data_IF_838989768242
#
_entry.id   IF_838989768242
#
_cell.length_a   1.000
_cell.length_b   1.000
_cell.length_c   1.000
_cell.angle_alpha   90.00
_cell.angle_beta   90.00
_cell.angle_gamma   90.00
#
_symmetry.space_group_name_H-M   'P 1'
#
loop_
_entity.id
_entity.type
_entity.pdbx_description
1 polymer ?
#
# COMPACT_ATOMS: atom_id res chain seq x y z
N UNK A 1 31.60 -29.31 7.28
CA UNK A 1 30.73 -28.71 7.43
C UNK A 1 31.01 -27.69 8.44
N UNK A 2 30.41 -26.07 7.84
CA UNK A 2 30.17 -24.96 8.18
C UNK A 2 28.72 -25.25 8.13
N UNK A 3 27.93 -24.39 9.53
CA UNK A 3 26.72 -24.05 9.38
C UNK A 3 26.59 -22.56 8.79
N UNK A 4 26.08 -22.47 7.79
CA UNK A 4 25.45 -21.63 7.23
C UNK A 4 23.97 -20.88 8.59
N UNK A 5 24.43 -19.95 8.82
CA UNK A 5 23.63 -19.09 9.32
C UNK A 5 22.40 -18.50 8.88
N UNK A 6 20.69 -19.27 8.94
CA UNK A 6 19.50 -18.60 8.25
C UNK A 6 19.43 -17.46 8.82
N UNK A 7 19.38 -16.28 8.52
CA UNK A 7 19.27 -15.03 8.40
C UNK A 7 17.59 -15.36 8.63
N UNK A 8 16.79 -15.28 9.88
CA UNK A 8 15.77 -15.21 10.19
C UNK A 8 15.38 -13.87 10.61
N UNK A 9 14.16 -13.42 10.09
CA UNK A 9 13.87 -11.64 10.46
C UNK A 9 13.31 -11.57 11.51
N UNK A 10 14.02 -12.45 12.86
CA UNK A 10 13.63 -11.95 14.01
C UNK A 10 14.89 -12.09 15.29
N UNK A 11 15.03 -11.57 15.95
CA UNK A 11 15.27 -11.55 17.11
C UNK A 11 16.16 -10.19 17.78
N UNK A 12 15.60 -9.71 18.95
CA UNK A 12 15.28 -10.06 20.09
C UNK A 12 14.72 -9.13 21.03
N UNK A 13 13.87 -9.48 21.82
CA UNK A 13 13.45 -8.63 23.47
C UNK A 13 14.16 -8.47 24.51
N UNK A 14 13.99 -7.41 25.63
CA UNK A 14 12.76 -7.29 26.51
C UNK A 14 12.72 -6.16 27.41
N UNK A 15 12.22 -5.33 28.05
CA UNK A 15 12.57 -5.08 29.08
C UNK A 15 11.30 -3.80 29.31
N UNK A 16 10.55 -3.82 29.89
CA UNK A 16 9.05 -2.49 30.80
C UNK A 16 10.01 -1.23 31.80
N UNK A 17 9.20 -0.34 31.47
CA UNK A 17 9.38 0.19 32.99
C UNK A 17 8.40 1.58 32.36
N UNK A 18 7.09 1.51 33.10
CA UNK A 18 6.03 2.47 33.59
C UNK A 18 6.87 3.62 33.88
N UNK A 19 6.91 5.35 33.33
CA UNK A 19 6.47 6.61 34.50
C UNK A 19 5.87 7.31 33.67
N UNK A 20 5.19 8.02 34.01
CA UNK A 20 3.91 9.37 33.50
C UNK A 20 4.69 9.85 33.20
N UNK A 21 4.14 10.82 32.24
CA UNK A 21 4.17 12.82 32.09
C UNK A 21 2.66 12.58 32.15
N UNK A 22 1.15 12.37 32.16
CA UNK A 22 0.07 13.19 32.12
C UNK A 22 0.48 14.88 32.64
N UNK A 23 -0.16 15.66 31.74
CA UNK A 23 -0.36 16.66 32.21
C UNK A 23 1.03 18.03 31.45
N UNK A 24 1.01 18.12 30.28
CA UNK A 24 1.43 19.76 29.97
C UNK A 24 0.79 19.93 28.85
N UNK A 25 -1.16 19.65 28.41
CA UNK A 25 -1.44 20.30 27.45
C UNK A 25 -2.16 22.13 28.02
N UNK A 26 -0.77 23.14 27.91
CA UNK A 26 -1.07 24.34 27.99
C UNK A 26 -2.39 24.99 26.21
N UNK A 27 -3.15 25.86 27.26
CA UNK A 27 -3.97 25.68 26.69
C UNK A 27 -4.02 27.17 25.54
N UNK A 28 -4.39 26.48 24.12
CA UNK A 28 -4.63 27.45 22.95
C UNK A 28 -5.78 27.71 23.02
N UNK A 29 -6.18 28.66 23.44
CA UNK A 29 -7.71 29.20 23.35
C UNK A 29 -8.39 28.89 22.19
N UNK A 30 -8.85 28.01 21.14
CA UNK A 30 -9.70 28.33 19.93
C UNK A 30 -10.75 29.41 19.64
N UNK A 31 -10.57 30.17 18.86
CA UNK A 31 -11.70 30.94 18.36
C UNK A 31 -12.71 30.11 18.04
N UNK A 32 -14.22 30.36 18.54
CA UNK A 32 -15.13 29.58 18.04
C UNK A 32 -15.37 29.66 16.54
N UNK A 33 -15.17 28.91 16.10
CA UNK A 33 -15.70 28.57 14.41
C UNK A 33 -17.58 28.69 14.57
N UNK A 34 -17.32 29.69 13.13
CA UNK A 34 -19.02 29.59 12.93
C UNK A 34 -19.43 28.56 12.59
N UNK A 35 -20.70 27.73 12.70
CA UNK A 35 -21.16 26.87 12.03
C UNK A 35 -20.84 26.61 10.85
N UNK A 36 -20.92 27.88 9.78
CA UNK A 36 -20.59 27.67 7.97
C UNK A 36 -19.92 27.33 8.22
N UNK A 37 -18.80 27.42 8.75
CA UNK A 37 -17.24 26.63 8.86
C UNK A 37 -17.11 25.09 8.67
N UNK A 38 -17.83 24.85 9.58
CA UNK A 38 -17.79 23.40 10.25
C UNK A 38 -18.17 22.78 9.52
N UNK A 39 -19.29 23.12 8.75
CA UNK A 39 -20.04 22.26 7.60
C UNK A 39 -19.42 22.30 6.22
N UNK A 40 -18.48 23.39 5.85
CA UNK A 40 -17.82 23.67 4.89
C UNK A 40 -16.47 22.03 4.79
N UNK A 41 -16.25 22.22 6.03
CA UNK A 41 -14.79 21.70 6.07
C UNK A 41 -15.14 20.13 6.38
N UNK A 42 -16.27 19.60 6.78
CA UNK A 42 -16.52 18.07 6.79
C UNK A 42 -17.08 17.92 5.68
N UNK A 43 -17.62 18.74 4.88
CA UNK A 43 -17.97 18.49 3.19
C UNK A 43 -17.07 17.96 2.59
N UNK A 44 -15.88 19.21 2.28
CA UNK A 44 -14.51 18.64 1.66
C UNK A 44 -13.70 17.64 2.33
N UNK A 45 -13.32 17.58 3.78
CA UNK A 45 -12.96 16.02 4.17
C UNK A 45 -13.96 14.73 3.65
N UNK A 46 -14.67 14.54 3.71
CA UNK A 46 -16.36 13.49 2.88
C UNK A 46 -15.79 13.80 1.22
N UNK A 47 -15.35 14.34 0.75
CA UNK A 47 -15.27 14.78 -0.79
C UNK A 47 -13.65 14.36 -1.49
N UNK A 48 -13.11 14.34 -0.16
CA UNK A 48 -11.39 13.73 0.02
C UNK A 48 -11.56 12.92 -0.08
N UNK A 49 -12.30 11.74 0.72
CA UNK A 49 -12.86 10.50 1.25
C UNK A 49 -13.11 10.02 0.09
N UNK A 50 -14.32 10.49 -0.67
CA UNK A 50 -14.77 9.62 -1.67
C UNK A 50 -14.09 9.74 -2.89
N UNK A 51 -13.03 10.67 -3.30
CA UNK A 51 -12.10 10.89 -4.31
C UNK A 51 -11.31 9.41 -3.81
N UNK A 52 -10.52 9.70 -2.84
CA UNK A 52 -9.70 9.09 -2.37
C UNK A 52 -10.28 7.37 -3.18
N UNK A 53 -11.36 7.11 -2.47
CA UNK A 53 -11.80 5.65 -2.88
C UNK A 53 -12.22 4.83 -3.81
N UNK A 54 -12.69 6.33 -5.07
CA UNK A 54 -12.62 6.32 -6.27
C UNK A 54 -10.83 5.65 -7.10
N UNK A 55 -10.66 6.67 -6.21
CA UNK A 55 -9.03 6.13 -6.90
C UNK A 55 -8.47 4.77 -7.12
N UNK A 56 -8.14 4.64 -5.37
CA UNK A 56 -8.30 2.87 -4.81
C UNK A 56 -9.06 1.81 -6.02
N UNK A 57 -10.19 1.87 -6.67
CA UNK A 57 -10.95 0.94 -7.40
C UNK A 57 -10.37 1.53 -8.40
N UNK A 58 -9.72 2.25 -9.55
CA UNK A 58 -9.38 2.22 -10.46
C UNK A 58 -8.00 2.06 -10.53
N UNK A 59 -7.28 1.79 -9.57
CA UNK A 59 -5.41 1.39 -9.35
C UNK A 59 -5.66 0.14 -9.08
N UNK A 60 -6.87 0.03 -8.35
CA UNK A 60 -6.88 -1.74 -8.29
C UNK A 60 -7.13 -2.42 -10.16
N UNK A 61 -8.50 -1.92 -10.57
CA UNK A 61 -8.38 -2.25 -12.10
C UNK A 61 -7.95 -2.18 -13.01
N UNK A 62 -6.77 -1.28 -13.20
CA UNK A 62 -5.52 -0.67 -13.75
C UNK A 62 -4.78 -2.09 -13.15
N UNK A 63 -4.51 -2.24 -12.02
CA UNK A 63 -3.01 -3.24 -11.59
C UNK A 63 -3.29 -4.52 -12.24
N UNK A 64 -5.36 -4.92 -12.18
CA UNK A 64 -5.73 -6.15 -12.15
C UNK A 64 -5.55 -6.45 -13.70
N UNK A 65 -6.33 -5.70 -14.72
CA UNK A 65 -6.16 -4.93 -15.86
C UNK A 65 -3.95 -5.83 -16.84
N UNK A 66 -3.47 -4.36 -16.32
CA UNK A 66 -1.75 -4.67 -16.42
C UNK A 66 -1.46 -6.19 -16.07
N UNK A 67 -1.76 -7.21 -15.32
CA UNK A 67 -1.51 -8.17 -14.86
C UNK A 67 -2.03 -8.89 -15.70
N UNK A 68 -3.46 -8.65 -16.28
CA UNK A 68 -4.09 -9.96 -17.28
C UNK A 68 -2.99 -9.80 -19.09
N UNK A 69 -2.90 -8.20 -18.81
CA UNK A 69 -1.92 -8.29 -20.58
C UNK A 69 -0.33 -9.01 -20.41
N UNK A 70 0.00 -8.90 -19.28
CA UNK A 70 1.79 -9.49 -19.15
C UNK A 70 1.61 -10.87 -19.27
N UNK A 71 0.31 -11.81 -18.50
CA UNK A 71 0.08 -12.92 -18.61
C UNK A 71 -0.42 -13.36 -19.56
N UNK A 72 -1.19 -13.35 -20.24
CA UNK A 72 -1.81 -13.23 -21.47
C UNK A 72 -0.89 -14.10 -22.90
N UNK A 73 0.26 -14.19 -22.20
CA UNK A 73 1.07 -14.79 -23.67
C UNK A 73 1.40 -16.40 -22.90
N UNK A 74 2.10 -16.90 -24.60
CA UNK A 74 2.33 -18.14 -24.28
C UNK A 74 3.46 -18.68 -23.55
N UNK A 75 4.27 -17.35 -22.89
CA UNK A 75 5.48 -17.46 -22.04
C UNK A 75 4.65 -17.87 -21.06
N UNK A 76 3.80 -17.25 -20.56
CA UNK A 76 3.18 -17.03 -19.05
C UNK A 76 2.42 -18.60 -19.16
N UNK A 77 1.99 -19.36 -19.42
CA UNK A 77 1.21 -20.57 -19.36
C UNK A 77 2.68 -21.48 -19.13
N UNK A 78 3.67 -21.45 -20.09
CA UNK A 78 5.31 -22.23 -19.92
C UNK A 78 5.78 -21.91 -18.53
N UNK A 79 5.70 -20.18 -18.31
CA UNK A 79 6.38 -19.80 -17.10
C UNK A 79 5.56 -20.33 -15.88
N UNK A 80 4.07 -20.21 -15.85
CA UNK A 80 3.29 -20.91 -15.11
C UNK A 80 3.76 -22.36 -14.73
N UNK A 81 3.30 -23.37 -15.15
CA UNK A 81 3.80 -24.81 -15.26
C UNK A 81 5.05 -24.83 -14.82
N UNK A 82 6.09 -24.23 -15.21
CA UNK A 82 7.38 -24.33 -14.31
C UNK A 82 7.30 -23.46 -12.96
N UNK A 83 6.88 -21.92 -12.84
CA UNK A 83 6.88 -21.93 -11.86
C UNK A 83 5.86 -22.43 -10.75
N UNK A 84 4.84 -23.23 -10.99
CA UNK A 84 4.06 -24.26 -9.93
C UNK A 84 5.00 -25.76 -9.90
N UNK A 85 5.93 -26.25 -11.06
CA UNK A 85 7.22 -27.10 -10.39
C UNK A 85 7.83 -26.65 -9.21
N UNK A 86 8.76 -25.68 -9.71
CA UNK A 86 9.12 -25.25 -8.49
C UNK A 86 8.96 -24.50 -7.19
N UNK A 87 7.48 -24.23 -7.49
CA UNK A 87 6.98 -24.07 -5.56
C UNK A 87 6.97 -25.24 -5.03
N UNK A 88 6.44 -26.50 -5.87
CA UNK A 88 6.26 -26.92 -5.34
C UNK A 88 7.66 -28.03 -4.52
N UNK A 89 8.51 -27.98 -5.32
CA UNK A 89 9.93 -27.81 -4.62
C UNK A 89 10.18 -27.17 -3.30
N UNK A 90 10.13 -25.69 -3.78
CA UNK A 90 10.62 -24.51 -2.71
C UNK A 90 9.48 -23.77 -2.13
N UNK A 91 8.75 -24.53 -1.72
CA UNK A 91 7.72 -23.77 -1.20
C UNK A 91 7.57 -22.40 -0.53
N UNK A 92 8.59 -22.58 0.68
CA UNK A 92 9.05 -21.22 1.90
C UNK A 92 9.65 -20.23 0.80
N UNK A 93 10.64 -20.29 0.06
CA UNK A 93 11.11 -19.69 -0.74
C UNK A 93 11.09 -18.77 -1.28
N UNK A 94 9.82 -19.17 -2.22
CA UNK A 94 8.64 -18.82 -3.24
C UNK A 94 8.07 -18.07 -2.83
N UNK A 95 6.77 -17.98 -1.71
CA UNK A 95 6.10 -18.14 -0.67
C UNK A 95 6.92 -16.23 -0.22
N UNK A 96 8.28 -16.41 0.00
CA UNK A 96 8.53 -15.29 1.10
C UNK A 96 9.38 -14.28 0.17
N UNK A 97 9.30 -14.74 -1.49
CA UNK A 97 10.10 -13.66 -2.16
C UNK A 97 8.62 -13.14 -2.83
N UNK A 98 7.43 -13.81 -2.91
CA UNK A 98 6.09 -12.97 -3.67
C UNK A 98 5.80 -12.49 -2.35
N UNK A 99 5.86 -12.42 -1.60
CA UNK A 99 5.12 -11.93 -0.38
C UNK A 99 6.00 -10.98 0.39
N UNK A 100 7.05 -10.97 0.49
CA UNK A 100 7.68 -9.80 0.83
C UNK A 100 8.14 -8.30 -0.01
N UNK A 101 7.10 -7.79 -0.14
CA UNK A 101 6.39 -6.25 -0.97
C UNK A 101 8.11 -5.44 0.10
N UNK A 102 7.21 -4.62 0.78
CA UNK A 102 8.44 -3.38 1.67
C UNK A 102 8.59 -3.70 2.98
N UNK A 103 9.68 -3.47 3.53
CA UNK A 103 9.96 -3.76 4.57
C UNK A 103 9.54 -2.38 5.72
N UNK A 104 8.36 -2.56 6.16
CA UNK A 104 7.49 -1.40 7.30
C UNK A 104 8.10 -1.71 8.51
N UNK A 105 7.80 -0.95 9.46
CA UNK A 105 8.23 -0.69 10.93
C UNK A 105 7.22 -1.21 11.19
N UNK A 106 5.77 -1.28 10.60
CA UNK A 106 4.53 -1.87 11.12
C UNK A 106 4.07 -2.65 10.57
N UNK A 107 3.55 -4.41 10.81
CA UNK A 107 3.30 -5.44 10.25
C UNK A 107 2.03 -4.94 9.34
N UNK A 108 1.58 -5.03 8.14
CA UNK A 108 0.22 -4.91 7.26
C UNK A 108 -0.46 -5.57 7.88
N UNK A 109 -1.52 -5.06 8.19
CA UNK A 109 -2.97 -5.57 8.41
C UNK A 109 -3.25 -5.96 7.06
N UNK A 110 -3.73 -7.63 7.30
CA UNK A 110 -4.13 -8.25 6.12
C UNK A 110 -6.03 -8.03 5.74
N UNK A 111 -6.74 -8.08 6.95
CA UNK A 111 -8.11 -7.58 7.05
C UNK A 111 -8.43 -6.13 8.27
N UNK A 112 -10.02 -6.17 7.73
CA UNK A 112 -9.99 -5.40 8.64
C UNK A 112 -9.97 -5.65 9.95
N UNK A 113 -10.66 -6.56 10.63
CA UNK A 113 -10.44 -7.63 11.88
C UNK A 113 -9.23 -6.97 12.28
N UNK A 114 -8.19 -7.30 11.71
CA UNK A 114 -6.79 -6.90 12.05
C UNK A 114 -6.04 -5.29 12.18
N UNK A 115 -6.74 -4.73 11.01
CA UNK A 115 -6.75 -3.14 10.91
C UNK A 115 -7.59 -2.93 12.48
N UNK A 116 -8.91 -3.01 12.49
CA UNK A 116 -9.61 -2.04 13.91
C UNK A 116 -8.64 -2.57 14.84
N UNK A 117 -7.83 -3.46 14.90
CA UNK A 117 -7.16 -3.69 16.45
C UNK A 117 -5.57 -2.65 16.58
N UNK A 118 -5.32 -2.10 15.63
CA UNK A 118 -4.50 -1.24 15.32
C UNK A 118 -4.95 0.09 15.57
N UNK A 119 -3.94 1.09 16.44
CA UNK A 119 -5.06 2.52 17.39
C UNK A 119 -4.61 3.51 15.98
N UNK A 120 -6.11 4.29 16.00
CA UNK A 120 -6.03 5.00 14.75
C UNK A 120 -5.07 6.11 14.85
N UNK A 121 -4.29 6.58 15.93
CA UNK A 121 -3.08 7.39 16.06
C UNK A 121 -1.90 7.02 14.98
N UNK A 122 -1.82 5.41 14.45
CA UNK A 122 -0.98 4.80 13.97
C UNK A 122 -1.03 4.93 12.54
N UNK A 123 -2.18 5.18 12.28
CA UNK A 123 -2.96 5.31 10.64
C UNK A 123 -2.06 6.36 9.96
N UNK A 124 -1.96 7.53 10.32
CA UNK A 124 -1.13 8.51 9.56
C UNK A 124 0.67 7.79 8.91
N UNK A 125 0.56 7.05 9.91
CA UNK A 125 2.48 6.60 10.04
C UNK A 125 2.00 5.36 9.08
N UNK A 126 0.85 4.18 9.25
CA UNK A 126 0.79 3.33 8.09
C UNK A 126 0.78 3.84 6.83
N UNK A 127 -0.30 4.72 6.58
CA UNK A 127 -0.96 5.47 5.18
C UNK A 127 0.32 5.84 4.68
N UNK A 128 0.77 6.39 5.04
CA UNK A 128 1.61 7.48 4.41
C UNK A 128 3.03 7.22 4.00
N UNK A 129 3.92 6.00 4.62
CA UNK A 129 4.78 5.09 4.66
C UNK A 129 4.81 4.49 3.11
N UNK A 130 3.31 4.02 3.40
CA UNK A 130 3.29 3.15 1.68
C UNK A 130 2.91 4.25 0.80
N UNK A 131 1.95 4.92 0.78
CA UNK A 131 1.93 5.97 -0.18
C UNK A 131 2.78 6.41 -0.85
N UNK A 132 4.26 6.88 0.32
CA UNK A 132 5.60 7.36 -0.29
C UNK A 132 5.87 6.33 -0.90
N UNK A 133 6.43 5.18 -0.57
CA UNK A 133 7.29 4.00 -1.01
C UNK A 133 6.15 3.29 -2.36
N UNK A 134 4.98 3.37 -2.68
CA UNK A 134 4.78 3.50 -4.12
C UNK A 134 4.91 4.55 -4.63
N UNK A 135 4.74 5.67 -4.90
CA UNK A 135 5.00 7.01 -5.37
C UNK A 135 6.24 7.03 -5.94
N UNK A 136 7.16 6.55 -5.35
CA UNK A 136 8.41 6.54 -5.68
C UNK A 136 9.00 5.34 -6.66
N UNK A 137 8.58 4.07 -5.72
CA UNK A 137 8.71 2.74 -7.04
C UNK A 137 7.99 2.95 -8.20
N UNK A 138 6.95 3.53 -8.71
CA UNK A 138 6.17 3.54 -9.69
C UNK A 138 6.81 4.77 -10.12
N UNK A 139 7.74 5.46 -10.20
CA UNK A 139 8.48 6.73 -10.71
C UNK A 139 9.96 6.14 -11.04
N UNK A 140 10.62 5.44 -10.65
CA UNK A 140 11.62 4.78 -10.59
C UNK A 140 11.34 3.40 -11.90
N UNK A 141 10.03 2.88 -11.41
CA UNK A 141 9.82 1.40 -12.64
C UNK A 141 9.82 1.95 -13.91
N UNK A 142 8.50 2.93 -14.08
CA UNK A 142 7.92 3.21 -15.18
C UNK A 142 9.17 3.41 -16.74
N UNK A 143 10.78 4.51 -16.32
CA UNK A 143 11.67 4.60 -17.43
C UNK A 143 12.22 3.53 -17.43
N UNK A 144 12.52 2.38 -16.59
CA UNK A 144 12.42 1.15 -16.58
C UNK A 144 11.56 0.07 -17.77
N UNK A 145 10.31 0.05 -17.77
CA UNK A 145 9.55 -0.55 -18.63
C UNK A 145 9.50 0.18 -19.98
N UNK A 146 9.78 1.48 -20.04
CA UNK A 146 9.55 2.46 -21.51
C UNK A 146 10.97 1.98 -22.19
N UNK A 147 11.76 2.09 -21.76
CA UNK A 147 13.24 2.26 -22.48
C UNK A 147 14.15 0.60 -22.33
N UNK A 148 12.81 -0.34 -22.56
CA UNK A 148 12.92 -1.91 -22.98
C UNK A 148 12.22 -2.36 -24.22
N UNK A 149 13.02 -2.91 -24.62
CA UNK A 149 12.71 -3.49 -25.91
C UNK A 149 11.61 -4.72 -25.47
N UNK A 150 10.72 -5.13 -26.36
CA UNK A 150 9.82 -6.31 -26.06
C UNK A 150 8.73 -5.95 -24.55
N UNK A 151 8.86 -4.82 -24.19
CA UNK A 151 7.86 -4.61 -23.02
C UNK A 151 6.38 -3.83 -24.11
N UNK A 152 5.12 -4.67 -23.62
CA UNK A 152 3.56 -4.40 -24.68
C UNK A 152 3.65 -3.45 -24.00
N UNK A 153 2.87 -2.38 -25.32
CA UNK A 153 3.13 -1.15 -25.30
C UNK A 153 1.94 -0.77 -24.07
N UNK A 154 0.78 -1.60 -24.32
CA UNK A 154 -0.55 -1.88 -23.26
C UNK A 154 0.05 -2.03 -21.96
N UNK A 155 0.93 -2.55 -21.07
CA UNK A 155 1.40 -2.88 -20.07
C UNK A 155 2.08 -1.44 -19.69
N UNK A 156 3.18 -0.50 -20.31
CA UNK A 156 3.40 0.70 -19.97
C UNK A 156 2.26 1.23 -20.47
N UNK A 157 1.52 1.28 -20.69
CA UNK A 157 0.18 2.45 -20.81
C UNK A 157 -0.21 2.50 -19.33
N UNK A 158 -0.51 1.30 -19.39
CA UNK A 158 -1.29 0.76 -17.84
C UNK A 158 -0.55 1.18 -16.85
N UNK A 159 0.72 0.93 -16.56
CA UNK A 159 1.72 1.31 -15.47
C UNK A 159 1.89 2.71 -15.95
N UNK A 160 1.32 4.09 -16.33
CA UNK A 160 1.18 5.13 -16.49
C UNK A 160 0.33 5.47 -15.82
N UNK A 161 -0.87 5.05 -16.57
CA UNK A 161 -2.25 5.38 -15.76
C UNK A 161 -2.32 5.27 -14.48
N UNK A 162 -1.51 3.99 -13.64
CA UNK A 162 -1.50 3.63 -12.57
C UNK A 162 -0.59 4.71 -11.66
N UNK A 163 0.75 5.01 -12.54
CA UNK A 163 1.62 6.05 -11.94
C UNK A 163 0.80 7.45 -11.45
N UNK A 164 -0.20 7.52 -12.41
CA UNK A 164 -0.66 9.33 -12.18
C UNK A 164 -1.72 9.22 -11.66
N UNK A 165 -2.47 7.87 -11.37
CA UNK A 165 -3.13 8.24 -10.02
C UNK A 165 -2.80 8.02 -8.75
N UNK A 166 -2.04 7.12 -8.70
CA UNK A 166 -0.98 6.83 -7.57
C UNK A 166 -0.73 8.39 -7.09
N UNK A 167 -0.18 9.06 -7.79
CA UNK A 167 0.20 10.31 -7.65
C UNK A 167 -1.11 11.35 -7.15
N UNK A 168 -1.91 11.34 -7.43
CA UNK A 168 -3.45 11.86 -7.16
C UNK A 168 -3.39 11.76 -5.79
N UNK A 169 -3.76 10.21 -5.53
CA UNK A 169 -4.27 9.44 -4.37
C UNK A 169 -2.95 9.80 -3.01
N UNK A 170 -1.82 9.62 -3.34
CA UNK A 170 -0.74 10.17 -2.37
C UNK A 170 -0.80 11.79 -1.66
N UNK A 171 -1.56 12.84 -2.75
CA UNK A 171 -1.93 14.03 -2.54
C UNK A 171 -3.21 13.90 -1.88
N UNK A 172 -3.85 13.34 -2.06
CA UNK A 172 -5.40 13.37 -1.21
C UNK A 172 -5.47 12.18 0.00
N UNK A 173 -4.23 11.58 0.13
CA UNK A 173 -4.22 10.58 1.82
C UNK A 173 -3.20 12.08 2.35
N UNK A 174 -2.26 12.82 1.66
CA UNK A 174 -1.77 14.13 2.83
C UNK A 174 -2.80 14.88 3.37
N UNK A 175 -3.54 14.96 1.99
CA UNK A 175 -4.73 16.42 2.78
C UNK A 175 -5.55 15.52 3.64
N UNK A 176 -6.02 14.30 3.35
CA UNK A 176 -7.00 14.01 4.50
C UNK A 176 -6.91 13.74 5.93
N UNK A 177 -5.23 13.29 6.03
CA UNK A 177 -4.33 12.89 7.42
C UNK A 177 -4.13 14.55 8.06
N UNK A 178 -4.19 15.71 7.09
CA UNK A 178 -3.39 16.86 7.40
C UNK A 178 -4.45 17.55 8.04
N UNK A 179 -5.69 17.37 7.57
CA UNK A 179 -7.00 18.06 7.98
C UNK A 179 -7.67 17.42 9.49
N UNK A 180 -7.06 15.88 9.51
CA UNK A 180 -7.62 15.02 10.86
C UNK A 180 -6.47 15.62 11.93
N UNK A 181 -5.36 15.34 11.65
CA UNK A 181 -3.79 15.11 12.49
C UNK A 181 -3.03 16.11 12.09
N UNK A 182 -3.40 17.57 11.92
CA UNK A 182 -2.47 18.46 11.25
C UNK A 182 -1.13 18.30 10.86
N UNK A 183 0.03 18.82 10.94
CA UNK A 183 0.73 18.97 9.96
C UNK A 183 1.78 16.87 10.12
N UNK A 184 1.66 16.12 9.34
CA UNK A 184 2.09 15.01 9.70
C UNK A 184 3.65 14.90 9.37
N UNK A 185 4.45 14.57 10.18
CA UNK A 185 5.57 14.19 10.02
C UNK A 185 6.21 13.19 8.77
N UNK A 186 7.30 13.61 7.98
CA UNK A 186 7.71 13.28 7.50
C UNK A 186 8.15 11.40 7.89
N UNK A 187 7.91 9.97 7.36
CA UNK A 187 7.90 8.71 7.58
C UNK A 187 8.98 8.30 6.84
N UNK A 188 9.40 7.65 7.07
CA UNK A 188 10.57 6.65 6.90
C UNK A 188 9.82 5.80 5.60
N UNK A 189 10.43 5.53 4.62
CA UNK A 189 10.03 4.65 3.29
C UNK A 189 11.09 3.92 3.26
N UNK A 190 10.71 2.50 2.58
CA UNK A 190 11.67 1.52 2.35
C UNK A 190 11.33 1.02 0.85
N UNK A 191 12.51 0.90 -0.07
CA UNK A 191 12.48 0.30 -1.41
C UNK A 191 12.29 -0.92 -1.45
N UNK A 192 11.43 -1.02 -2.64
CA UNK A 192 11.22 -2.39 -3.12
C UNK A 192 12.12 -3.04 -3.74
N UNK A 193 12.55 -4.55 -3.31
CA UNK A 193 13.51 -5.45 -3.82
C UNK A 193 13.01 -6.28 -5.03
N UNK A 194 13.78 -6.25 -5.54
CA UNK A 194 13.76 -7.48 -6.23
C UNK A 194 12.96 -6.76 -7.89
N UNK A 195 13.00 -5.90 -7.61
CA UNK A 195 12.71 -4.71 -8.86
C UNK A 195 13.92 -4.11 -10.21
N UNK A 196 14.70 -4.88 -9.68
CA UNK A 196 16.28 -4.76 -10.35
C UNK A 196 16.13 -5.91 -11.30
N UNK A 197 15.31 -6.97 -11.47
CA UNK A 197 14.79 -7.79 -12.29
C UNK A 197 14.03 -7.67 -13.66
N UNK A 198 13.68 -6.15 -13.37
CA UNK A 198 12.70 -6.00 -14.77
C UNK A 198 13.87 -5.99 -16.11
N UNK A 199 15.24 -5.37 -15.61
CA UNK A 199 16.11 -5.24 -16.32
C UNK A 199 16.98 -6.06 -16.69
N UNK A 200 16.47 -7.38 -16.37
CA UNK A 200 17.00 -8.52 -16.77
C UNK A 200 16.78 -8.84 -18.05
N UNK A 201 17.88 -9.70 -18.50
CA UNK A 201 18.08 -10.47 -20.18
C UNK A 201 16.84 -11.44 -20.11
N UNK A 202 17.08 -12.29 -19.03
CA UNK A 202 16.17 -13.19 -18.58
C UNK A 202 14.38 -12.59 -18.41
N UNK A 203 13.31 -13.52 -19.78
CA UNK A 203 12.09 -13.22 -19.68
C UNK A 203 11.31 -13.81 -18.31
N UNK A 204 12.21 -14.62 -17.76
CA UNK A 204 10.99 -15.35 -16.24
C UNK A 204 11.52 -14.38 -15.54
N UNK A 205 12.85 -13.72 -15.18
CA UNK A 205 13.21 -13.03 -14.08
C UNK A 205 12.13 -11.48 -14.20
N UNK A 206 12.16 -11.25 -15.36
CA UNK A 206 11.22 -10.22 -15.99
C UNK A 206 9.99 -10.16 -15.35
N UNK A 207 8.94 -11.49 -15.77
CA UNK A 207 7.68 -11.67 -15.77
C UNK A 207 7.62 -12.19 -13.99
N UNK A 208 8.37 -12.24 -13.40
CA UNK A 208 8.69 -12.43 -11.88
C UNK A 208 8.75 -10.97 -10.99
N UNK A 209 9.31 -10.17 -11.61
CA UNK A 209 9.30 -8.79 -11.33
C UNK A 209 7.91 -8.14 -11.58
N UNK A 210 7.41 -8.23 -12.61
CA UNK A 210 6.04 -7.96 -12.62
C UNK A 210 4.90 -8.29 -11.81
N UNK A 211 4.95 -9.54 -11.64
CA UNK A 211 3.66 -10.46 -10.55
C UNK A 211 4.62 -9.93 -9.58
N UNK A 212 5.51 -9.74 -9.19
CA UNK A 212 5.78 -9.19 -7.37
C UNK A 212 5.32 -7.65 -7.12
N UNK A 213 5.74 -6.62 -8.52
CA UNK A 213 5.34 -5.37 -8.49
C UNK A 213 3.84 -5.35 -8.24
N UNK A 214 2.63 -5.98 -9.40
CA UNK A 214 0.87 -6.32 -9.33
C UNK A 214 1.06 -6.81 -8.06
N UNK A 215 1.43 -7.74 -7.29
CA UNK A 215 0.66 -8.65 -5.92
C UNK A 215 0.77 -7.39 -5.18
N UNK A 216 2.23 -6.48 -5.36
CA UNK A 216 2.44 -5.62 -3.66
C UNK A 216 1.61 -4.95 -3.67
N UNK A 217 1.47 -3.87 -5.38
CA UNK A 217 0.51 -2.77 -5.24
C UNK A 217 -0.46 -3.49 -5.24
N UNK A 218 -1.24 -4.29 -5.40
CA UNK A 218 -2.94 -4.82 -4.71
C UNK A 218 -2.47 -4.89 -3.10
N UNK A 219 -1.68 -5.87 -2.77
CA UNK A 219 -1.76 -5.79 -1.09
C UNK A 219 -1.43 -4.58 -0.24
N UNK A 220 -0.56 -3.39 -0.38
CA UNK A 220 -0.35 -2.26 0.31
C UNK A 220 -1.49 -0.97 -0.02
N UNK A 221 -1.99 -0.99 -1.49
CA UNK A 221 -3.51 -0.38 -1.31
C UNK A 221 -4.52 -0.71 -1.27
N UNK A 222 -4.67 -2.19 -1.06
CA UNK A 222 -6.00 -2.74 0.02
C UNK A 222 -5.96 -2.55 1.23
N UNK A 223 -4.56 -2.61 2.39
CA UNK A 223 -4.69 -1.98 3.36
C UNK A 223 -4.72 -0.44 3.37
N UNK A 224 -4.60 0.03 2.96
CA UNK A 224 -4.88 2.02 2.40
C UNK A 224 -5.97 2.00 2.90
N UNK A 225 -6.54 1.45 1.84
CA UNK A 225 -8.22 1.38 1.61
C UNK A 225 -8.86 1.17 3.16
N UNK A 226 -8.44 0.09 3.62
CA UNK A 226 -9.01 -0.29 4.37
C UNK A 226 -8.72 0.46 5.83
N UNK A 227 -7.60 1.13 6.10
CA UNK A 227 -7.26 2.21 6.94
C UNK A 227 -7.73 3.37 6.75
N UNK A 228 -7.87 4.00 5.85
CA UNK A 228 -9.06 5.07 5.55
C UNK A 228 -10.50 5.10 5.41
N UNK A 229 -10.90 3.91 5.23
CA UNK A 229 -12.66 3.71 5.51
C UNK A 229 -12.79 3.68 7.05
N UNK A 230 -12.01 2.70 7.57
CA UNK A 230 -11.95 2.81 9.26
C UNK A 230 -11.89 4.07 9.61
N UNK A 231 -11.00 5.04 8.99
CA UNK A 231 -10.61 6.65 9.55
C UNK A 231 -11.82 7.55 9.45
N UNK A 232 -12.01 7.52 7.82
CA UNK A 232 -13.80 7.99 7.26
C UNK A 232 -14.55 7.73 8.50
N UNK A 233 -14.58 6.31 8.89
CA UNK A 233 -15.93 5.87 9.90
C UNK A 233 -15.42 6.69 11.48
N UNK A 234 -15.04 6.64 11.97
CA UNK A 234 -14.16 7.40 12.99
C UNK A 234 -14.51 9.14 13.11
N UNK A 235 -13.99 9.53 11.73
CA UNK A 235 -14.13 11.01 11.95
C UNK A 235 -15.47 11.73 11.62
N UNK A 236 -16.08 11.27 10.09
CA UNK A 236 -17.27 12.18 9.53
C UNK A 236 -18.71 11.33 10.22
N UNK A 237 -18.71 9.95 10.58
CA UNK A 237 -19.92 9.40 11.65
C UNK A 237 -20.70 9.44 10.60
N UNK A 238 -21.67 7.84 10.66
CA UNK A 238 -22.88 7.77 9.74
C UNK A 238 -22.14 7.63 8.74
N UNK A 239 -21.47 7.02 7.68
CA UNK A 239 -21.75 6.69 6.78
C UNK A 239 -21.64 5.31 6.58
N UNK A 240 -22.36 4.71 5.52
CA UNK A 240 -22.52 3.27 5.05
C UNK A 240 -22.00 2.98 5.20
N UNK A 241 -20.81 2.76 5.34
CA UNK A 241 -19.16 2.06 5.07
C UNK A 241 -19.29 1.29 6.31
N UNK A 242 -19.46 2.35 7.80
CA UNK A 242 -18.98 2.07 9.25
C UNK A 242 -20.32 0.63 9.50
N UNK A 243 -21.52 0.78 9.07
CA UNK A 243 -22.47 -0.31 9.28
C UNK A 243 -22.61 -1.53 8.62
N UNK A 244 -21.93 -2.01 7.14
CA UNK A 244 -21.46 -2.88 6.33
C UNK A 244 -21.03 -3.90 6.87
N UNK A 245 -21.44 -4.77 6.49
CA UNK A 245 -21.17 -6.06 6.66
C UNK A 245 -20.37 -6.77 5.75
N UNK A 246 -20.14 -6.15 4.64
CA UNK A 246 -19.74 -5.85 3.50
C UNK A 246 -18.36 -5.65 3.51
N UNK A 247 -17.93 -5.31 4.14
CA UNK A 247 -16.28 -5.23 4.47
C UNK A 247 -15.64 -6.53 4.65
N UNK A 248 -16.53 -7.31 5.09
CA UNK A 248 -15.55 -9.16 4.83
C UNK A 248 -16.37 -9.99 3.62
N UNK A 249 -16.88 -9.51 2.70
CA UNK A 249 -17.19 -10.36 1.23
C UNK A 249 -16.27 -9.76 -0.01
N UNK A 250 -15.86 -8.75 -0.14
CA UNK A 250 -14.86 -8.45 -1.36
C UNK A 250 -13.38 -8.71 -0.79
N UNK A 251 -13.30 -9.36 -0.24
CA UNK A 251 -11.83 -10.43 -0.26
C UNK A 251 -11.56 -11.47 -0.95
#
# INVERSE_FOLDING_TARGET
MPLSFSRSCFLGALLMLLVSNLLLWENVASVPLSSDEIDNDQLYLKELFDHALILFQNISKLNTEMRRTYTDTEFSEKFHHKFMLEFFEDQEFLIKTLTCCHNYSIKTPENVDEAQKISVENFPKLILSRMWAWNNTLKNVLPILENRTGTHNDVISLAKDIERKNAVLYEDTKNILSSIYGKTENVDYTVLTGLEDLQSSDEEFRHFALCKLSYCLRVDMNMVDICLKLLRCVVVGNSDICSSQRIRDDS
#
